data_IF_257878087161
#
_entry.id   IF_257878087161
#
_cell.length_a   1.000
_cell.length_b   1.000
_cell.length_c   1.000
_cell.angle_alpha   90.00
_cell.angle_beta   90.00
_cell.angle_gamma   90.00
#
_symmetry.space_group_name_H-M   'P 1'
#
loop_
_entity.id
_entity.type
_entity.pdbx_description
1 polymer ?
#
# COMPACT_ATOMS: atom_id res chain seq x y z
N UNK A 1 2.86 1.56 -16.93
CA UNK A 1 4.44 2.38 -16.66
C UNK A 1 4.85 1.98 -15.31
N UNK A 2 4.53 0.79 -14.64
CA UNK A 2 5.74 0.37 -13.68
C UNK A 2 6.25 -1.29 -13.89
N UNK A 3 5.10 -1.66 -14.79
CA UNK A 3 6.08 -3.17 -15.51
C UNK A 3 7.40 -2.82 -16.61
N UNK A 4 7.85 -1.51 -17.13
CA UNK A 4 8.88 -1.31 -17.67
C UNK A 4 10.10 -1.38 -16.87
N UNK A 5 9.61 -0.36 -15.13
CA UNK A 5 10.82 -0.20 -14.60
C UNK A 5 11.19 -1.36 -14.33
N UNK A 6 9.87 -2.12 -13.54
CA UNK A 6 10.25 -3.76 -12.88
C UNK A 6 11.15 -4.09 -14.33
N UNK A 7 10.99 -4.39 -14.99
CA UNK A 7 11.84 -5.22 -16.19
C UNK A 7 13.14 -4.69 -16.13
N UNK A 8 13.29 -3.44 -16.66
CA UNK A 8 14.42 -2.87 -16.37
C UNK A 8 15.90 -2.68 -15.06
N UNK A 9 14.84 -3.22 -14.16
CA UNK A 9 15.57 -3.56 -12.93
C UNK A 9 16.04 -5.16 -12.97
N UNK A 10 14.96 -5.50 -13.10
CA UNK A 10 15.54 -6.72 -13.61
C UNK A 10 16.52 -7.62 -14.00
N UNK A 11 16.74 -6.61 -15.43
CA UNK A 11 17.38 -6.99 -16.05
C UNK A 11 19.13 -6.66 -15.63
N UNK A 12 18.98 -5.17 -15.62
CA UNK A 12 20.40 -4.51 -14.53
C UNK A 12 21.03 -5.01 -13.44
N UNK A 13 20.03 -5.60 -12.89
CA UNK A 13 20.60 -6.53 -11.47
C UNK A 13 20.14 -7.96 -11.38
N UNK A 14 20.23 -8.53 -12.44
CA UNK A 14 20.45 -10.34 -13.15
C UNK A 14 20.82 -11.05 -12.06
N UNK A 15 22.19 -10.94 -11.95
CA UNK A 15 23.19 -11.74 -11.51
C UNK A 15 22.80 -11.53 -9.97
N UNK A 16 22.73 -10.37 -9.62
CA UNK A 16 22.47 -10.16 -7.96
C UNK A 16 20.92 -10.92 -7.85
N UNK A 17 19.84 -10.84 -8.12
CA UNK A 17 18.71 -11.78 -8.59
C UNK A 17 19.26 -13.11 -8.79
N UNK A 18 20.12 -13.56 -9.37
CA UNK A 18 19.75 -14.74 -9.17
C UNK A 18 20.62 -15.53 -8.11
N UNK A 19 22.10 -14.75 -7.45
CA UNK A 19 22.15 -14.86 -6.46
C UNK A 19 21.97 -14.87 -5.11
N UNK A 20 20.57 -13.99 -5.01
CA UNK A 20 19.55 -14.12 -3.84
C UNK A 20 19.02 -15.08 -4.07
N UNK A 21 17.92 -15.63 -5.54
CA UNK A 21 17.68 -16.64 -4.83
C UNK A 21 18.28 -17.79 -5.14
N UNK A 22 19.30 -17.99 -5.35
CA UNK A 22 20.23 -19.78 -4.44
C UNK A 22 20.50 -19.58 -3.42
N UNK A 23 20.98 -17.91 -2.53
CA UNK A 23 20.65 -18.10 -1.30
C UNK A 23 19.59 -18.34 -0.16
N UNK A 24 18.71 -17.74 -0.83
CA UNK A 24 16.89 -17.95 -0.56
C UNK A 24 17.01 -19.58 -0.36
N UNK A 25 17.28 -20.24 -1.77
CA UNK A 25 16.95 -21.85 -1.91
C UNK A 25 17.79 -22.40 -1.03
N UNK A 26 19.07 -22.01 -0.46
CA UNK A 26 19.90 -22.91 0.46
C UNK A 26 19.33 -22.57 1.68
N UNK A 27 18.55 -21.52 2.03
CA UNK A 27 18.44 -21.14 3.68
C UNK A 27 17.35 -22.08 3.54
N UNK A 28 16.26 -22.10 3.33
CA UNK A 28 14.76 -22.26 3.09
C UNK A 28 14.82 -23.88 2.62
N UNK A 29 15.56 -24.45 2.20
CA UNK A 29 15.97 -25.95 1.20
C UNK A 29 14.98 -26.55 0.74
N UNK A 30 14.60 -25.47 -0.15
CA UNK A 30 13.85 -25.27 -1.18
C UNK A 30 14.38 -25.32 -2.78
N UNK A 31 13.66 -25.59 -3.62
CA UNK A 31 14.62 -25.71 -4.69
C UNK A 31 14.16 -24.17 -5.36
N UNK A 32 14.98 -23.28 -6.36
CA UNK A 32 15.11 -22.08 -6.78
C UNK A 32 14.18 -21.88 -7.39
N UNK A 33 13.73 -22.98 -8.85
CA UNK A 33 12.30 -22.19 -8.91
C UNK A 33 11.19 -22.24 -7.87
N UNK A 34 10.88 -22.86 -6.85
CA UNK A 34 10.15 -22.59 -6.23
C UNK A 34 9.77 -20.89 -5.48
N UNK A 35 11.37 -20.41 -5.36
CA UNK A 35 11.22 -19.15 -4.77
C UNK A 35 11.83 -17.59 -5.63
N UNK A 36 11.91 -18.42 -6.90
CA UNK A 36 11.17 -17.23 -8.01
C UNK A 36 9.95 -16.68 -7.37
N UNK A 37 8.85 -16.94 -7.35
CA UNK A 37 7.63 -16.62 -7.53
C UNK A 37 7.54 -15.44 -6.31
N UNK A 38 7.93 -15.97 -5.32
CA UNK A 38 8.33 -15.00 -4.30
C UNK A 38 9.01 -14.30 -4.01
N UNK A 39 9.99 -14.25 -5.06
CA UNK A 39 11.23 -12.98 -4.94
C UNK A 39 10.25 -11.93 -6.31
N UNK A 40 10.03 -12.19 -7.31
CA UNK A 40 8.90 -11.79 -8.27
C UNK A 40 7.83 -10.48 -7.11
N UNK A 41 7.21 -11.53 -6.43
CA UNK A 41 6.37 -10.76 -5.56
C UNK A 41 6.65 -9.55 -4.72
N UNK A 42 7.82 -9.62 -4.19
CA UNK A 42 8.57 -8.99 -3.14
C UNK A 42 8.80 -7.59 -4.42
N UNK A 43 9.61 -8.51 -5.43
CA UNK A 43 10.26 -6.87 -6.33
C UNK A 43 8.96 -6.29 -6.84
N UNK A 44 7.95 -6.92 -7.04
CA UNK A 44 6.69 -5.69 -7.81
C UNK A 44 6.45 -4.72 -6.65
N UNK A 45 6.45 -5.54 -5.33
CA UNK A 45 6.16 -4.51 -4.28
C UNK A 45 7.02 -3.52 -3.86
N UNK A 46 8.09 -3.74 -4.44
CA UNK A 46 9.44 -2.52 -4.21
C UNK A 46 9.18 -1.74 -4.91
N UNK A 47 9.18 -2.01 -6.01
CA UNK A 47 9.08 -0.49 -7.35
C UNK A 47 7.34 -0.22 -7.83
N UNK A 48 6.48 -1.34 -7.37
CA UNK A 48 5.07 -0.01 -7.23
C UNK A 48 5.05 0.81 -6.46
N UNK A 49 4.74 1.97 -6.63
CA UNK A 49 4.89 3.15 -5.09
C UNK A 49 3.72 2.70 -4.22
N UNK A 50 4.41 2.59 -3.23
CA UNK A 50 4.05 1.94 -2.11
C UNK A 50 2.30 2.57 -2.04
N UNK A 51 1.44 1.69 -2.44
CA UNK A 51 0.27 2.40 -2.54
C UNK A 51 -0.28 3.23 -0.96
N UNK A 52 -0.04 3.95 -0.87
CA UNK A 52 -0.21 4.91 1.01
C UNK A 52 -0.96 4.05 1.87
N UNK A 53 0.09 3.66 2.71
CA UNK A 53 -0.27 2.46 3.28
C UNK A 53 -1.23 2.96 4.30
N UNK A 54 -2.44 3.02 4.47
CA UNK A 54 -3.44 3.50 4.85
C UNK A 54 -2.81 3.70 6.54
N UNK A 55 -2.62 4.54 7.17
CA UNK A 55 -2.30 5.43 8.42
C UNK A 55 -2.74 4.13 9.48
N UNK A 56 -1.19 3.13 9.51
CA UNK A 56 -1.35 2.18 9.91
C UNK A 56 -1.92 2.33 11.93
N UNK A 57 -2.26 1.47 13.08
CA UNK A 57 -2.16 1.95 14.06
C UNK A 57 -1.47 2.30 15.09
N UNK A 58 -0.51 2.19 14.03
CA UNK A 58 1.40 2.38 15.00
C UNK A 58 1.46 3.77 14.68
N UNK A 59 0.89 4.51 13.75
CA UNK A 59 1.90 5.99 13.45
C UNK A 59 1.36 6.71 14.51
N UNK A 60 2.84 7.95 15.02
CA UNK A 60 2.80 8.56 15.60
C UNK A 60 1.35 9.89 15.68
N UNK A 61 0.88 10.28 16.39
CA UNK A 61 -0.28 11.44 16.68
C UNK A 61 0.05 12.12 15.42
N UNK A 62 1.25 13.02 15.80
CA UNK A 62 1.51 13.95 14.62
C UNK A 62 1.40 13.63 13.03
N UNK A 63 2.18 12.23 12.69
CA UNK A 63 1.67 11.72 11.28
C UNK A 63 0.22 11.53 11.12
N UNK A 64 -0.35 11.33 12.38
CA UNK A 64 -2.27 10.92 11.75
C UNK A 64 -2.85 12.58 11.54
N UNK A 65 -2.23 13.17 12.76
CA UNK A 65 -2.63 14.98 12.03
C UNK A 65 -2.27 15.43 11.02
N UNK A 66 -1.33 15.31 10.36
CA UNK A 66 -0.92 15.85 9.14
C UNK A 66 -1.49 14.96 8.08
N UNK A 67 -1.46 13.58 7.94
CA UNK A 67 -2.72 12.98 6.95
C UNK A 67 -4.19 13.28 6.83
N UNK A 68 -5.02 13.50 8.18
CA UNK A 68 -5.64 14.02 8.21
C UNK A 68 -6.09 15.27 7.54
N UNK A 69 -5.46 16.39 8.31
CA UNK A 69 -5.36 17.45 7.28
C UNK A 69 -4.61 17.42 5.97
N UNK A 70 -3.82 16.59 5.46
CA UNK A 70 -3.65 16.34 4.05
C UNK A 70 -5.19 16.11 3.06
N UNK A 71 -5.87 15.69 3.38
CA UNK A 71 -7.15 14.45 3.31
C UNK A 71 -8.18 15.67 3.38
N UNK A 72 -8.38 16.29 4.42
CA UNK A 72 -9.43 17.44 4.12
C UNK A 72 -8.97 18.73 3.38
N UNK A 73 -7.42 19.14 3.09
CA UNK A 73 -7.26 19.87 2.06
C UNK A 73 -7.50 19.61 0.50
N UNK A 74 -7.26 18.14 0.31
CA UNK A 74 -7.58 17.68 -0.74
C UNK A 74 -9.47 17.50 -1.55
N UNK A 75 -10.38 17.65 -0.81
CA UNK A 75 -11.63 17.87 -0.47
C UNK A 75 -11.73 19.37 -0.56
N UNK A 76 -11.00 20.30 -0.11
CA UNK A 76 -11.83 21.92 0.07
C UNK A 76 -12.28 22.47 -0.93
N UNK A 77 -11.49 22.06 -2.21
CA UNK A 77 -12.68 22.77 -3.13
C UNK A 77 -13.41 21.80 -4.18
N UNK A 78 -13.64 20.42 -3.82
CA UNK A 78 -14.34 19.79 -4.71
C UNK A 78 -15.67 20.34 -4.79
N UNK A 79 -16.08 21.07 -4.19
CA UNK A 79 -17.62 21.83 -3.79
C UNK A 79 -18.34 20.68 -3.43
N UNK A 80 -18.47 19.76 -2.85
CA UNK A 80 -19.12 18.61 -2.56
C UNK A 80 -20.31 19.13 -1.69
N UNK A 81 -21.60 17.96 -1.57
CA UNK A 81 -22.96 18.97 -1.57
C UNK A 81 -22.46 18.63 0.49
N UNK A 82 -23.18 19.52 1.08
CA UNK A 82 -22.97 19.44 2.71
C UNK A 82 -24.39 18.71 3.24
N UNK A 83 -23.94 17.56 3.52
CA UNK A 83 -25.21 16.78 4.86
C UNK A 83 -25.56 17.55 5.60
N UNK A 84 -27.29 17.08 5.28
CA UNK A 84 -27.96 18.02 6.18
C UNK A 84 -28.06 17.25 7.65
N UNK A 85 -28.36 18.09 8.67
CA UNK A 85 -28.44 18.23 10.14
C UNK A 85 -29.30 16.58 10.15
N UNK A 86 -29.93 16.17 9.60
CA UNK A 86 -30.85 15.20 9.78
C UNK A 86 -29.75 14.02 8.85
N UNK A 87 -29.38 14.26 7.95
CA UNK A 87 -28.29 13.02 7.55
C UNK A 87 -27.21 12.54 8.42
N UNK A 88 -26.73 13.84 9.18
CA UNK A 88 -25.99 13.34 10.23
C UNK A 88 -26.24 12.48 11.94
N UNK A 89 -27.48 13.09 12.10
CA UNK A 89 -28.05 12.97 13.22
C UNK A 89 -27.90 11.10 13.55
N UNK A 90 -27.91 11.08 14.74
CA UNK A 90 -27.51 9.40 15.40
C UNK A 90 -29.20 9.21 15.63
N UNK A 91 -29.97 9.82 15.60
CA UNK A 91 -31.86 8.90 15.84
C UNK A 91 -31.49 8.59 13.95
N UNK A 92 -31.98 9.12 13.19
CA UNK A 92 -31.48 8.83 11.88
C UNK A 92 -30.35 7.91 11.45
N UNK A 93 -29.42 8.06 11.86
CA UNK A 93 -27.96 6.26 11.53
C UNK A 93 -28.68 5.31 12.34
N UNK A 94 -29.40 5.48 13.54
CA UNK A 94 -29.48 4.51 14.54
C UNK A 94 -30.74 4.04 15.00
N UNK A 95 -31.85 4.94 14.64
CA UNK A 95 -32.98 5.12 15.14
C UNK A 95 -33.90 3.64 14.80
N UNK A 96 -33.85 2.97 14.08
CA UNK A 96 -34.64 1.68 14.28
C UNK A 96 -33.88 0.32 14.24
N UNK A 97 -32.77 0.57 15.34
CA UNK A 97 -32.27 -0.27 16.19
C UNK A 97 -32.76 -0.20 18.15
N UNK A 98 -33.54 0.58 18.14
CA UNK A 98 -34.56 0.69 19.68
C UNK A 98 -34.88 -0.07 20.00
#
# INVERSE_FOLDING_TARGET
>A
MNTEVLHFFQESHKQDLETITQILADITNRNPEEIKPYLDRILTQLVEPQQERPINETATPEKRIAAFQAWVESHRNLNLPTLSDEAISRESIYGDRG
#
